data_IF_008019250255
#
_entry.id   IF_008019250255
#
_cell.length_a   1.000
_cell.length_b   1.000
_cell.length_c   1.000
_cell.angle_alpha   90.00
_cell.angle_beta   90.00
_cell.angle_gamma   90.00
#
_symmetry.space_group_name_H-M   'P 1'
#
loop_
_entity.id
_entity.type
_entity.pdbx_description
1 polymer ?
#
# COMPACT_ATOMS: atom_id res chain seq x y z
N UNK A 1 -18.69 -17.75 4.30
CA UNK A 1 -18.45 -16.28 4.34
C UNK A 1 -16.73 -16.04 4.25
N UNK A 2 -15.90 -17.24 4.40
CA UNK A 2 -14.57 -16.83 4.13
C UNK A 2 -13.85 -16.55 2.43
N UNK A 3 -14.71 -17.09 1.70
CA UNK A 3 -13.76 -17.16 0.25
C UNK A 3 -13.29 -16.33 -0.21
N UNK A 4 -14.29 -14.74 -0.13
CA UNK A 4 -13.91 -13.64 -0.32
C UNK A 4 -12.60 -12.61 0.38
N UNK A 5 -12.54 -13.21 1.60
CA UNK A 5 -11.23 -12.29 2.24
C UNK A 5 -10.21 -13.43 1.61
N UNK A 6 -10.21 -15.09 1.68
CA UNK A 6 -8.73 -15.27 1.26
C UNK A 6 -8.64 -14.86 -0.08
N UNK A 7 -9.28 -14.99 -1.16
CA UNK A 7 -8.93 -14.03 -2.16
C UNK A 7 -8.43 -12.70 -2.41
N UNK A 8 -8.89 -11.60 -1.56
CA UNK A 8 -8.18 -10.79 -1.15
C UNK A 8 -6.46 -10.91 -0.79
N UNK A 9 -6.27 -11.64 0.27
CA UNK A 9 -5.25 -12.26 0.51
C UNK A 9 -4.39 -12.77 -0.11
N UNK A 10 -4.81 -13.47 -1.39
CA UNK A 10 -4.11 -14.23 -2.20
C UNK A 10 -3.53 -12.88 -3.60
N UNK A 11 -4.40 -12.15 -3.65
CA UNK A 11 -4.38 -11.08 -4.70
C UNK A 11 -3.14 -10.22 -4.04
N UNK A 12 -3.12 -10.02 -2.55
CA UNK A 12 -2.12 -9.19 -2.16
C UNK A 12 -0.86 -9.73 -1.78
N UNK A 13 -0.48 -10.95 -1.89
CA UNK A 13 0.84 -11.75 -1.47
C UNK A 13 1.74 -11.09 -2.43
N UNK A 14 1.79 -10.74 -3.99
CA UNK A 14 2.50 -10.27 -5.06
C UNK A 14 3.14 -9.12 -4.41
N UNK A 15 2.16 -8.35 -4.10
CA UNK A 15 2.42 -7.05 -3.44
C UNK A 15 3.38 -6.91 -2.15
N UNK A 16 2.88 -7.72 -1.28
CA UNK A 16 3.80 -8.04 -0.10
C UNK A 16 5.16 -7.91 -0.23
N UNK A 17 5.26 -9.50 -1.53
CA UNK A 17 6.63 -10.07 -1.64
C UNK A 17 7.70 -9.17 -2.31
N UNK A 18 6.72 -8.40 -3.31
CA UNK A 18 7.67 -7.10 -3.73
C UNK A 18 8.13 -6.06 -2.80
N UNK A 19 7.22 -5.79 -2.11
CA UNK A 19 7.19 -4.74 -0.79
C UNK A 19 8.20 -5.31 0.16
N UNK A 20 8.64 -6.76 0.97
CA UNK A 20 9.81 -7.02 1.02
C UNK A 20 10.94 -7.00 0.35
N UNK A 21 10.67 -6.83 -0.80
CA UNK A 21 12.40 -7.26 -1.61
C UNK A 21 13.28 -6.22 -1.75
N UNK A 22 14.27 -6.21 -1.61
CA UNK A 22 15.40 -5.10 -1.72
C UNK A 22 15.12 -3.97 -2.63
N UNK A 23 15.04 -4.47 -3.96
CA UNK A 23 14.70 -3.67 -5.26
C UNK A 23 13.57 -2.92 -4.63
N UNK A 24 12.61 -2.69 -4.26
CA UNK A 24 11.86 -1.68 -3.36
C UNK A 24 12.00 -0.67 -2.59
N UNK A 25 13.05 -0.39 -2.50
CA UNK A 25 13.68 0.52 -1.65
C UNK A 25 13.76 1.95 -2.12
N UNK A 26 13.19 2.34 -3.36
CA UNK A 26 13.25 3.88 -3.87
C UNK A 26 11.96 4.14 -4.17
N UNK A 27 11.63 5.49 -3.02
CA UNK A 27 10.22 5.72 -3.04
C UNK A 27 9.06 6.34 -4.17
N UNK A 28 9.84 6.04 -5.44
CA UNK A 28 9.13 6.23 -6.68
C UNK A 28 8.61 4.36 -7.31
N UNK A 29 9.11 3.60 -6.49
CA UNK A 29 8.99 2.14 -7.13
C UNK A 29 7.90 1.82 -5.63
N UNK A 30 7.95 2.09 -4.33
CA UNK A 30 7.18 1.97 -3.52
C UNK A 30 5.91 2.85 -3.69
N UNK A 31 5.30 4.08 -4.57
CA UNK A 31 4.47 4.42 -5.25
C UNK A 31 3.72 4.08 -6.22
N UNK A 32 4.90 3.05 -7.19
CA UNK A 32 3.86 2.37 -8.05
C UNK A 32 3.46 0.57 -7.56
N UNK A 33 4.07 0.78 -6.40
CA UNK A 33 3.32 -0.50 -5.94
C UNK A 33 1.69 -0.05 -5.19
N UNK A 34 2.15 0.60 -4.29
CA UNK A 34 1.02 1.48 -3.72
C UNK A 34 -0.56 1.32 -4.83
N UNK A 35 -0.23 2.50 -6.20
CA UNK A 35 -0.70 2.37 -7.25
C UNK A 35 -1.19 1.35 -7.79
N UNK A 36 -0.63 0.26 -8.33
CA UNK A 36 -0.69 -1.19 -9.00
C UNK A 36 -2.37 -1.81 -7.70
N UNK A 37 -1.60 -2.02 -6.16
CA UNK A 37 -2.11 -2.68 -5.58
C UNK A 37 -4.16 -2.07 -5.08
N UNK A 38 -3.85 -0.35 -5.01
CA UNK A 38 -5.23 0.08 -4.88
C UNK A 38 -5.92 -0.06 -6.28
N UNK A 39 -5.49 0.39 -7.73
CA UNK A 39 -6.25 -0.37 -8.48
C UNK A 39 -6.59 -1.69 -9.01
N UNK A 40 -6.07 -2.81 -8.01
CA UNK A 40 -6.51 -4.15 -8.22
C UNK A 40 -7.71 -4.21 -7.74
N UNK A 41 -8.56 -4.58 -7.94
CA UNK A 41 -10.04 -4.81 -8.04
C UNK A 41 -10.37 -5.98 -6.99
N UNK A 42 -9.40 -6.98 -6.91
CA UNK A 42 -9.60 -7.93 -5.97
C UNK A 42 -8.85 -7.87 -4.63
N UNK A 43 -8.24 -6.78 -4.67
CA UNK A 43 -7.35 -6.08 -3.41
C UNK A 43 -8.42 -4.86 -2.84
N UNK A 44 -8.44 -5.46 -1.27
CA UNK A 44 -9.52 -4.22 -0.99
C UNK A 44 -8.97 -4.53 0.69
N UNK A 45 -8.00 -5.43 1.29
CA UNK A 45 -7.32 -5.38 2.56
C UNK A 45 -5.71 -5.04 2.33
N UNK A 46 -5.24 -3.45 2.53
CA UNK A 46 -3.93 -3.05 2.07
C UNK A 46 -3.70 -2.53 3.94
N UNK A 47 -3.96 -3.13 5.08
CA UNK A 47 -3.43 -3.15 6.21
C UNK A 47 -1.59 -4.14 6.40
N UNK A 48 -2.17 -5.07 5.79
CA UNK A 48 -1.10 -5.84 5.87
C UNK A 48 0.34 -5.08 5.24
N UNK A 49 -0.63 -4.23 3.69
CA UNK A 49 0.81 -3.79 3.02
C UNK A 49 1.11 -2.57 3.62
N UNK A 50 0.28 -1.67 4.27
CA UNK A 50 0.74 -0.72 4.91
C UNK A 50 1.61 -0.47 6.48
N UNK A 51 1.68 -1.94 6.23
CA UNK A 51 2.82 -2.14 7.82
C UNK A 51 4.02 -2.59 7.63
N UNK A 52 4.37 -2.62 6.70
CA UNK A 52 5.29 -3.23 5.94
C UNK A 52 6.26 -2.37 5.84
N UNK A 53 7.78 -1.86 6.54
CA UNK A 53 8.72 -1.57 6.76
C UNK A 53 9.28 -0.69 5.55
N UNK A 54 9.25 -1.14 4.54
CA UNK A 54 9.14 -0.38 3.38
C UNK A 54 8.12 0.77 3.24
N UNK A 55 7.11 0.74 2.98
CA UNK A 55 5.82 1.41 2.93
C UNK A 55 5.99 2.18 3.74
N UNK A 56 6.06 1.79 4.86
CA UNK A 56 6.56 3.54 6.17
C UNK A 56 7.56 3.97 5.94
N UNK A 57 8.84 3.52 5.42
CA UNK A 57 9.48 4.27 5.09
C UNK A 57 9.76 5.56 3.87
N UNK A 58 8.54 5.81 3.40
CA UNK A 58 7.83 7.23 2.73
C UNK A 58 7.44 8.37 4.02
N UNK A 59 7.23 7.75 5.07
CA UNK A 59 7.16 9.06 6.34
C UNK A 59 8.87 9.66 6.46
N UNK A 60 9.51 9.36 5.98
CA UNK A 60 11.07 9.81 6.20
C UNK A 60 10.52 11.21 5.50
N UNK A 61 11.14 12.34 6.64
CA UNK A 61 11.77 13.85 5.55
C UNK A 61 12.28 14.30 4.64
N UNK A 62 12.90 12.96 4.62
CA UNK A 62 14.26 13.11 3.42
C UNK A 62 13.10 12.51 2.19
N UNK A 63 12.18 12.14 2.14
CA UNK A 63 10.88 11.33 0.94
C UNK A 63 10.04 12.75 0.31
N UNK A 64 10.54 12.69 -1.04
CA UNK A 64 9.66 13.85 -0.91
C UNK A 64 8.76 14.11 -0.97
N UNK A 65 7.70 15.28 -0.80
CA UNK A 65 6.34 15.35 -0.29
C UNK A 65 5.19 14.67 -1.40
N UNK A 66 5.52 14.54 -2.78
CA UNK A 66 4.76 13.91 -3.45
C UNK A 66 4.73 12.15 -3.32
N UNK A 67 5.55 11.41 -2.95
CA UNK A 67 5.55 10.18 -1.99
C UNK A 67 4.80 9.83 -1.17
N UNK A 68 5.14 11.33 -0.27
CA UNK A 68 4.88 10.86 1.20
C UNK A 68 2.91 10.91 0.75
N UNK A 69 2.47 11.92 0.05
CA UNK A 69 1.00 11.20 -0.59
C UNK A 69 0.29 10.27 -0.71
N UNK A 70 1.35 9.27 -1.08
CA UNK A 70 0.62 7.86 -1.51
C UNK A 70 0.52 7.22 -0.60
N UNK A 71 1.03 6.95 1.10
CA UNK A 71 1.23 6.88 1.99
C UNK A 71 0.15 6.98 2.51
N UNK A 72 -0.80 8.50 2.49
CA UNK A 72 -1.54 8.40 2.93
C UNK A 72 -3.05 8.39 2.52
N UNK A 73 -2.99 8.38 1.03
CA UNK A 73 -3.59 7.38 0.42
C UNK A 73 -3.98 5.80 0.31
N UNK A 74 -2.99 5.38 0.99
CA UNK A 74 -2.85 4.26 1.13
C UNK A 74 -3.77 3.68 2.63
N UNK A 75 -3.42 4.96 3.83
CA UNK A 75 -3.68 4.87 5.34
C UNK A 75 -5.55 5.26 5.05
N UNK A 76 -5.87 6.05 3.83
CA UNK A 76 -7.38 5.78 3.77
C UNK A 76 -7.59 4.99 3.47
N UNK A 77 -7.31 4.09 2.70
CA UNK A 77 -8.03 2.90 2.08
C UNK A 77 -7.82 1.82 2.79
N UNK A 78 -6.93 1.84 4.02
CA UNK A 78 -6.87 0.90 4.72
C UNK A 78 -8.34 0.84 5.82
N UNK A 79 -8.24 2.14 6.20
CA UNK A 79 -8.86 2.37 7.57
C UNK A 79 -9.78 3.70 7.70
N UNK A 80 -9.39 4.73 6.77
CA UNK A 80 -9.94 6.04 6.68
C UNK A 80 -10.83 5.90 5.91
N UNK A 81 -12.29 7.01 6.60
CA UNK A 81 -13.74 7.19 5.13
C UNK A 81 -12.98 8.15 3.92
N UNK A 82 -14.30 8.23 3.63
CA UNK A 82 -14.18 9.32 2.36
C UNK A 82 -14.25 10.70 2.61
N UNK A 83 -14.22 10.97 3.84
CA UNK A 83 -14.44 12.26 4.06
C UNK A 83 -12.82 12.61 4.71
N UNK A 84 -12.03 11.68 5.11
CA UNK A 84 -10.52 12.06 4.99
C UNK A 84 -9.96 12.33 4.06
N UNK A 85 -10.47 11.53 2.48
CA UNK A 85 -9.60 11.73 1.16
C UNK A 85 -10.64 13.39 0.62
N UNK A 86 -11.35 13.91 0.95
CA UNK A 86 -11.97 15.22 0.46
C UNK A 86 -10.92 16.23 1.01
#
# INVERSE_FOLDING_TARGET
MDQTHSRAREALQPFIHLASSTSTSSPRLIANLITNATSNPQTYFFAELLETPTVQSLRSPDTPEEFQGYLTLLEIFSWGTWQEYQ
#
